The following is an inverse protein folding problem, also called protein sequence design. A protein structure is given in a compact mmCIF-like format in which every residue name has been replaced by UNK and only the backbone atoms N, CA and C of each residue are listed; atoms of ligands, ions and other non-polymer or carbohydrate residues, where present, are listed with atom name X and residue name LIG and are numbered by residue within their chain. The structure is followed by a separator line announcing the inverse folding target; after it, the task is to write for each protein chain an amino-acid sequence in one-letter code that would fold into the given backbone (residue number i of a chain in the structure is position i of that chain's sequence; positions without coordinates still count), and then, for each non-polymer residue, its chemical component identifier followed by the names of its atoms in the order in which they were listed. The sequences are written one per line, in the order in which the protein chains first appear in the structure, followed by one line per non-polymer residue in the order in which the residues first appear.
data_IF_141392951665
#
_entry.id   IF_141392951665
#
_cell.length_a   1.000
_cell.length_b   1.000
_cell.length_c   1.000
_cell.angle_alpha   90.00
_cell.angle_beta   90.00
_cell.angle_gamma   90.00
#
_symmetry.space_group_name_H-M   'P 1'
#
loop_
_entity.id
_entity.type
_entity.pdbx_description
1 polymer ?
#
# COMPACT_ATOMS: atom_id res chain seq x y z
N UNK A 1 -2.30 34.19 -26.43
CA UNK A 1 -2.79 35.53 -27.07
C UNK A 1 -3.43 34.87 -28.65
N UNK A 2 -4.67 35.65 -29.26
CA UNK A 2 -4.92 34.98 -30.32
C UNK A 2 -3.93 35.00 -31.72
N UNK A 3 -3.79 34.55 -32.72
CA UNK A 3 -2.51 34.53 -33.76
C UNK A 3 -3.79 36.30 -34.45
N UNK A 4 -2.85 37.31 -34.48
CA UNK A 4 -3.24 38.47 -35.22
C UNK A 4 -4.35 38.16 -36.29
N UNK A 5 -5.13 38.35 -36.52
CA UNK A 5 -6.26 38.14 -38.25
C UNK A 5 -5.72 38.35 -39.29
N UNK A 6 -4.12 39.47 -39.54
CA UNK A 6 -4.18 40.03 -40.98
C UNK A 6 -2.21 39.53 -40.66
N UNK A 7 -1.75 38.18 -40.90
CA UNK A 7 -0.94 37.73 -40.55
C UNK A 7 0.28 37.23 -41.89
N UNK A 8 -1.09 37.65 -43.46
CA UNK A 8 -0.75 36.80 -44.15
C UNK A 8 -0.64 38.43 -45.34
N UNK A 9 0.09 38.88 -46.01
CA UNK A 9 0.40 39.54 -47.90
C UNK A 9 0.66 39.76 -48.88
N UNK A 10 -0.64 40.02 -49.53
CA UNK A 10 -0.86 40.33 -50.82
C UNK A 10 -0.20 41.35 -51.27
N UNK A 11 0.26 41.50 -52.31
CA UNK A 11 -0.09 43.17 -52.98
C UNK A 11 -0.65 43.88 -52.48
N UNK A 12 0.86 44.60 -51.34
CA UNK A 12 0.51 45.34 -50.72
C UNK A 12 -0.51 45.46 -49.41
N UNK A 13 -1.26 44.98 -49.69
CA UNK A 13 -2.43 44.42 -48.27
C UNK A 13 -2.34 43.98 -47.53
N UNK A 14 -2.13 43.59 -46.02
CA UNK A 14 -2.54 42.62 -44.71
C UNK A 14 -3.71 42.06 -44.98
N UNK A 15 -4.26 40.93 -44.53
CA UNK A 15 -5.11 39.76 -45.26
C UNK A 15 -5.57 38.92 -44.04
N UNK A 16 -6.39 38.26 -43.77
CA UNK A 16 -6.69 37.02 -43.25
C UNK A 16 -6.11 35.86 -44.59
N UNK A 17 -5.99 34.83 -43.61
CA UNK A 17 -5.95 33.64 -44.51
C UNK A 17 -6.70 33.13 -45.60
N UNK A 18 -7.85 33.09 -45.00
CA UNK A 18 -9.09 32.92 -46.24
C UNK A 18 -8.48 33.68 -47.20
N UNK A 19 -9.03 35.27 -47.06
CA UNK A 19 -8.58 36.62 -48.38
C UNK A 19 -7.28 36.06 -48.72
N UNK A 20 -6.34 35.68 -48.06
CA UNK A 20 -4.77 35.75 -49.09
C UNK A 20 -5.43 34.60 -49.82
N UNK A 21 -5.74 33.29 -49.56
CA UNK A 21 -6.29 31.78 -50.58
C UNK A 21 -6.95 32.22 -51.27
N UNK A 22 -8.11 33.52 -51.37
CA UNK A 22 -9.14 34.00 -52.31
C UNK A 22 -8.12 34.59 -53.07
N UNK A 23 -7.50 35.77 -52.94
CA UNK A 23 -6.65 36.09 -53.57
C UNK A 23 -5.44 35.79 -54.61
N UNK A 24 -4.71 34.85 -53.83
CA UNK A 24 -3.49 34.19 -54.55
C UNK A 24 -3.72 32.92 -55.07
N UNK A 25 -4.41 31.96 -54.67
CA UNK A 25 -4.81 30.63 -55.38
C UNK A 25 -3.46 29.71 -54.10
N UNK A 26 -2.66 30.61 -53.11
CA UNK A 26 -1.68 30.00 -52.67
C UNK A 26 -2.14 29.92 -51.15
N UNK A 27 -1.43 28.98 -50.49
CA UNK A 27 -1.32 28.63 -48.76
C UNK A 27 -2.58 27.65 -48.50
N UNK A 28 -3.38 27.01 -49.47
CA UNK A 28 -3.90 25.96 -49.40
C UNK A 28 -4.15 25.21 -47.94
N UNK A 29 -3.21 24.74 -47.97
CA UNK A 29 -3.00 23.87 -46.25
C UNK A 29 -2.29 24.54 -44.84
N UNK A 30 -2.11 26.13 -45.24
CA UNK A 30 -1.87 26.98 -44.00
C UNK A 30 -2.99 26.55 -42.71
N UNK A 31 -2.60 27.06 -41.85
CA UNK A 31 -3.46 27.07 -40.58
C UNK A 31 -3.29 28.54 -39.62
N UNK A 32 -4.14 29.66 -38.97
CA UNK A 32 -4.59 30.29 -38.69
C UNK A 32 -4.77 29.75 -36.96
N UNK A 33 -3.75 29.39 -36.42
CA UNK A 33 -3.44 28.55 -34.87
C UNK A 33 -2.15 28.83 -34.32
N UNK A 34 -2.15 29.45 -33.18
CA UNK A 34 -0.85 29.33 -32.07
C UNK A 34 -1.23 28.22 -31.43
N UNK A 35 -2.01 27.17 -31.12
CA UNK A 35 -1.94 26.34 -30.88
C UNK A 35 -0.88 25.01 -31.43
N UNK A 36 0.42 24.59 -30.51
CA UNK A 36 1.06 23.65 -31.22
C UNK A 36 0.74 22.09 -31.71
N UNK A 37 -0.40 22.22 -30.96
CA UNK A 37 -1.14 20.75 -31.26
C UNK A 37 -1.46 20.77 -32.53
N UNK A 38 -1.55 21.73 -33.34
CA UNK A 38 -2.92 21.80 -34.24
C UNK A 38 -1.45 21.90 -35.61
N UNK A 39 0.22 21.92 -35.58
CA UNK A 39 1.08 21.77 -36.26
C UNK A 39 1.23 20.06 -35.91
N UNK A 40 1.01 19.34 -35.40
CA UNK A 40 1.50 18.04 -35.61
C UNK A 40 0.33 17.02 -36.70
N UNK A 41 1.42 16.46 -37.96
CA UNK A 41 1.16 15.69 -38.91
C UNK A 41 0.14 16.31 -39.45
N UNK A 42 0.41 17.83 -40.14
CA UNK A 42 -0.28 18.40 -40.93
C UNK A 42 0.77 19.33 -41.64
N UNK A 43 1.87 18.73 -42.13
CA UNK A 43 2.90 19.74 -42.77
C UNK A 43 2.44 19.27 -44.34
N UNK A 44 2.50 20.23 -45.07
CA UNK A 44 2.43 19.80 -47.02
C UNK A 44 4.14 19.71 -47.32
N UNK A 45 3.98 18.48 -47.28
CA UNK A 45 5.25 18.14 -47.21
C UNK A 45 5.69 17.57 -49.20
N UNK A 46 4.65 18.12 -49.89
CA UNK A 46 4.98 18.41 -51.72
C UNK A 46 5.28 19.80 -52.08
N UNK A 47 5.49 20.34 -50.33
CA UNK A 47 6.35 22.40 -51.07
C UNK A 47 7.59 21.82 -51.50
N UNK A 48 8.25 22.65 -52.22
CA UNK A 48 9.58 22.56 -52.70
C UNK A 48 10.32 22.79 -51.68
N UNK A 49 11.73 22.37 -51.77
CA UNK A 49 12.84 22.44 -50.71
C UNK A 49 12.05 21.80 -49.15
N UNK A 50 11.14 20.54 -49.43
CA UNK A 50 11.11 19.92 -47.89
C UNK A 50 11.97 18.91 -47.86
N UNK A 51 12.15 18.89 -46.34
CA UNK A 51 13.25 18.19 -45.22
C UNK A 51 13.10 17.19 -45.50
N UNK A 52 12.96 16.00 -45.33
CA UNK A 52 13.31 14.24 -45.02
C UNK A 52 13.51 14.30 -43.56
N UNK A 53 14.38 15.28 -42.41
CA UNK A 53 14.56 15.83 -41.80
C UNK A 53 14.11 16.92 -41.02
N UNK A 54 13.77 17.04 -39.59
CA UNK A 54 13.63 18.24 -39.14
C UNK A 54 14.98 19.03 -38.84
N UNK A 55 15.14 20.52 -38.53
CA UNK A 55 16.24 21.46 -38.29
C UNK A 55 17.74 20.70 -37.40
N UNK A 56 17.24 19.90 -36.78
CA UNK A 56 18.28 18.72 -35.54
C UNK A 56 18.67 17.73 -36.42
N UNK A 57 18.50 17.62 -37.76
CA UNK A 57 18.68 16.19 -38.42
C UNK A 57 17.62 14.69 -37.87
N UNK A 58 16.33 15.09 -37.05
CA UNK A 58 15.60 13.94 -37.07
C UNK A 58 14.95 13.62 -37.62
N UNK A 59 14.80 12.59 -38.34
CA UNK A 59 14.07 12.45 -39.40
C UNK A 59 11.69 12.53 -38.67
N UNK A 60 11.23 12.68 -39.29
CA UNK A 60 9.99 12.57 -39.56
C UNK A 60 9.20 11.48 -38.61
N UNK A 61 8.74 11.68 -37.94
CA UNK A 61 7.97 10.66 -37.51
C UNK A 61 6.45 11.05 -36.92
N UNK A 62 5.69 9.85 -37.29
CA UNK A 62 4.48 9.51 -37.15
C UNK A 62 4.24 9.37 -35.75
N UNK A 63 2.90 10.02 -35.73
CA UNK A 63 2.13 9.93 -33.74
C UNK A 63 1.21 9.62 -34.30
N UNK A 64 1.28 8.26 -33.78
CA UNK A 64 -0.05 7.19 -33.95
C UNK A 64 -1.03 7.68 -33.20
N UNK A 65 -1.28 8.70 -32.29
CA UNK A 65 -2.62 9.19 -31.55
C UNK A 65 -3.20 10.45 -32.63
N UNK A 66 -2.06 10.95 -33.36
CA UNK A 66 -2.43 12.30 -34.12
C UNK A 66 -3.07 11.75 -35.10
N UNK A 67 -4.47 12.46 -36.01
CA UNK A 67 -4.57 12.18 -37.60
C UNK A 67 -3.50 12.48 -38.59
N UNK A 68 -3.27 12.22 -39.63
CA UNK A 68 -2.05 12.75 -40.83
C UNK A 68 -3.15 13.57 -41.76
N UNK A 69 -2.92 14.94 -41.54
CA UNK A 69 -4.08 15.96 -42.26
C UNK A 69 -2.98 16.93 -43.16
N UNK A 70 -1.54 16.15 -43.42
CA UNK A 70 -0.64 16.88 -43.89
C UNK A 70 -0.75 16.48 -45.90
N UNK A 71 -0.28 16.99 -46.47
CA UNK A 71 -0.23 16.17 -47.78
C UNK A 71 1.06 16.17 -47.53
N UNK A 72 0.52 14.58 -49.11
CA UNK A 72 1.87 13.65 -49.46
C UNK A 72 2.96 14.06 -49.86
N UNK A 73 4.06 13.88 -49.85
CA UNK A 73 4.47 12.48 -49.99
C UNK A 73 4.56 11.63 -48.37
N UNK A 74 4.58 12.55 -47.44
CA UNK A 74 4.88 12.49 -46.03
C UNK A 74 3.84 13.14 -45.26
N UNK A 75 2.16 12.19 -44.96
CA UNK A 75 1.57 13.09 -44.48
C UNK A 75 1.73 13.01 -42.90
N UNK A 76 2.50 12.50 -42.33
CA UNK A 76 2.41 13.29 -40.86
C UNK A 76 3.48 13.90 -40.53
N UNK A 77 4.08 14.09 -41.38
CA UNK A 77 5.09 15.17 -40.99
C UNK A 77 4.68 16.51 -39.96
N UNK A 78 5.20 17.01 -39.06
CA UNK A 78 4.89 18.19 -38.46
C UNK A 78 4.91 19.57 -39.02
N UNK A 79 4.38 20.74 -39.10
CA UNK A 79 4.51 21.79 -39.49
C UNK A 79 5.20 22.63 -39.10
N UNK A 80 6.58 23.07 -40.04
CA UNK A 80 7.84 23.63 -39.77
C UNK A 80 9.02 22.92 -39.69
N UNK A 81 9.86 24.06 -39.25
CA UNK A 81 11.22 23.48 -39.21
C UNK A 81 11.39 22.35 -38.11
N UNK A 82 10.54 22.01 -37.06
CA UNK A 82 10.56 21.11 -36.26
C UNK A 82 10.02 19.85 -36.20
N UNK A 83 10.31 18.20 -35.77
CA UNK A 83 9.54 18.10 -35.39
C UNK A 83 8.86 17.26 -33.80
N UNK A 84 7.51 17.41 -33.35
CA UNK A 84 7.32 17.28 -32.08
C UNK A 84 7.23 15.88 -31.97
N UNK A 85 8.33 14.94 -31.67
CA UNK A 85 8.38 13.63 -30.95
C UNK A 85 8.00 13.49 -29.27
N UNK A 86 7.13 12.79 -28.87
CA UNK A 86 6.65 12.30 -27.61
C UNK A 86 7.46 11.42 -27.08
N UNK A 87 7.99 11.28 -25.67
CA UNK A 87 8.51 10.06 -25.42
C UNK A 87 7.54 9.63 -24.40
N UNK A 88 7.44 8.18 -24.14
CA UNK A 88 6.45 7.34 -23.22
C UNK A 88 6.35 7.96 -22.09
N UNK A 89 5.05 8.08 -21.20
CA UNK A 89 5.62 8.76 -19.91
C UNK A 89 5.78 6.80 -19.00
N UNK A 90 6.40 6.76 -18.08
CA UNK A 90 6.85 5.60 -17.49
C UNK A 90 6.23 5.71 -16.27
N UNK A 91 5.28 4.98 -15.30
CA UNK A 91 4.66 4.78 -14.43
C UNK A 91 4.98 3.49 -13.96
N UNK A 92 5.02 3.31 -12.50
CA UNK A 92 5.62 2.37 -12.21
C UNK A 92 5.15 2.21 -10.45
N UNK A 93 3.99 1.26 -10.30
CA UNK A 93 3.78 0.91 -8.82
C UNK A 93 4.32 -0.45 -8.05
N UNK A 94 4.92 -0.98 -7.31
CA UNK A 94 5.33 -2.01 -6.37
C UNK A 94 4.66 -2.15 -5.53
N UNK A 95 4.24 -3.62 -4.93
CA UNK A 95 3.65 -4.23 -4.31
C UNK A 95 3.75 -5.25 -3.49
N UNK A 96 4.33 -5.34 -2.26
CA UNK A 96 5.04 -6.48 -1.45
C UNK A 96 4.47 -7.56 -0.82
N UNK A 97 5.20 -8.66 -0.81
CA UNK A 97 4.58 -9.75 -0.75
C UNK A 97 5.62 -10.06 0.79
N UNK A 98 5.80 -9.68 1.93
CA UNK A 98 7.04 -10.32 2.88
C UNK A 98 6.82 -11.68 3.29
N UNK A 99 5.58 -12.78 2.98
CA UNK A 99 5.19 -13.94 2.87
C UNK A 99 6.27 -14.58 2.20
N UNK A 100 6.08 -14.24 1.25
CA UNK A 100 6.88 -14.72 -0.08
C UNK A 100 8.10 -14.46 -0.29
N UNK A 101 8.38 -13.50 0.26
CA UNK A 101 9.63 -12.30 0.13
C UNK A 101 10.08 -11.59 -1.32
N UNK A 102 8.67 -11.09 -1.96
CA UNK A 102 8.59 -11.24 -3.24
C UNK A 102 8.15 -9.43 -3.42
N UNK A 103 8.15 -8.89 -4.85
CA UNK A 103 7.67 -7.72 -5.48
C UNK A 103 6.76 -7.79 -6.32
N UNK A 104 5.42 -7.76 -6.40
CA UNK A 104 4.91 -7.24 -7.69
C UNK A 104 5.25 -5.70 -7.87
N UNK A 105 5.93 -5.58 -9.32
CA UNK A 105 5.68 -4.63 -10.44
C UNK A 105 4.60 -4.63 -11.25
N UNK A 106 4.16 -3.48 -11.59
CA UNK A 106 3.06 -2.68 -12.49
C UNK A 106 3.12 -1.43 -12.42
N UNK A 107 3.45 -1.71 -14.52
CA UNK A 107 3.84 -0.43 -14.65
C UNK A 107 2.52 0.17 -16.03
N UNK A 108 1.41 -0.54 -15.59
CA UNK A 108 0.24 -0.67 -16.54
C UNK A 108 -0.37 0.81 -16.55
N UNK A 109 -0.33 1.58 -15.95
CA UNK A 109 -0.39 3.33 -16.05
C UNK A 109 0.53 4.14 -17.26
N UNK A 110 1.45 3.31 -17.57
CA UNK A 110 2.29 3.87 -18.55
C UNK A 110 1.31 4.65 -19.72
N UNK A 111 1.97 5.14 -20.34
CA UNK A 111 1.61 5.78 -21.35
C UNK A 111 2.49 6.29 -22.54
N UNK A 112 1.98 6.00 -23.93
CA UNK A 112 2.62 5.70 -25.20
C UNK A 112 2.87 7.20 -24.98
N UNK A 113 3.98 7.26 -26.21
CA UNK A 113 4.42 8.53 -26.78
C UNK A 113 4.21 8.48 -28.15
N UNK A 114 4.79 9.05 -29.05
CA UNK A 114 4.27 9.42 -30.38
C UNK A 114 4.75 8.04 -30.91
N UNK A 115 5.12 7.03 -30.17
CA UNK A 115 4.74 5.56 -30.88
C UNK A 115 4.34 4.65 -29.53
N UNK A 116 3.73 3.78 -30.12
CA UNK A 116 3.22 2.54 -28.84
C UNK A 116 4.01 2.03 -28.01
N UNK A 117 3.95 1.21 -27.04
CA UNK A 117 4.85 0.82 -26.32
C UNK A 117 4.82 -0.80 -27.00
N UNK A 118 6.24 -0.77 -27.06
CA UNK A 118 6.49 -1.92 -27.62
C UNK A 118 6.86 -2.87 -26.22
N UNK A 119 7.55 -2.71 -25.15
CA UNK A 119 7.96 -3.46 -24.00
C UNK A 119 8.26 -2.81 -23.08
N UNK A 120 8.59 -3.54 -21.93
CA UNK A 120 9.07 -3.07 -20.26
C UNK A 120 9.82 -3.86 -20.06
N UNK A 121 10.97 -3.43 -19.78
CA UNK A 121 12.22 -3.85 -18.82
C UNK A 121 12.35 -3.23 -17.69
N UNK A 122 12.09 -4.75 -16.70
CA UNK A 122 12.27 -4.45 -15.21
C UNK A 122 13.78 -4.69 -14.30
N UNK A 123 14.30 -3.78 -13.52
CA UNK A 123 15.28 -4.26 -13.10
C UNK A 123 14.79 -4.04 -11.34
N UNK A 124 15.39 -5.27 -10.65
CA UNK A 124 14.59 -5.39 -9.38
C UNK A 124 15.98 -5.12 -8.05
N UNK A 125 17.07 -3.99 -8.72
CA UNK A 125 18.07 -3.80 -7.88
C UNK A 125 19.17 -5.03 -7.27
N UNK A 126 18.59 -6.28 -7.62
CA UNK A 126 19.92 -7.52 -7.12
C UNK A 126 20.44 -7.77 -7.98
N UNK A 127 20.43 -7.23 -8.74
CA UNK A 127 21.04 -7.80 -10.25
C UNK A 127 20.43 -8.44 -11.38
N UNK A 128 18.84 -8.95 -11.24
CA UNK A 128 18.18 -9.74 -11.98
C UNK A 128 17.45 -8.17 -12.97
N UNK A 129 16.91 -8.53 -14.70
CA UNK A 129 16.86 -7.76 -15.04
C UNK A 129 15.64 -8.59 -15.99
N UNK A 130 14.59 -8.39 -16.55
CA UNK A 130 13.48 -9.20 -17.16
C UNK A 130 12.80 -8.09 -18.47
N UNK A 131 12.79 -8.32 -19.50
CA UNK A 131 12.54 -7.55 -20.46
C UNK A 131 11.26 -8.31 -20.88
N UNK A 132 9.91 -8.00 -21.30
CA UNK A 132 8.55 -8.56 -21.54
C UNK A 132 7.67 -7.11 -22.11
N UNK A 133 6.55 -8.35 -22.63
CA UNK A 133 5.51 -7.06 -23.28
C UNK A 133 4.53 -6.74 -22.21
N UNK A 134 4.30 -7.43 -21.39
CA UNK A 134 3.18 -7.97 -20.63
C UNK A 134 3.66 -6.39 -19.10
N UNK A 135 2.95 -5.48 -19.13
CA UNK A 135 3.42 -4.45 -18.05
C UNK A 135 3.47 -5.24 -16.31
N UNK A 136 3.19 -6.06 -16.10
CA UNK A 136 3.28 -6.70 -14.83
C UNK A 136 4.23 -7.84 -14.73
N UNK A 137 5.10 -8.07 -13.58
CA UNK A 137 5.86 -8.98 -12.88
C UNK A 137 6.02 -9.30 -11.58
N UNK A 138 6.31 -10.11 -10.91
CA UNK A 138 6.87 -10.86 -9.65
C UNK A 138 7.98 -11.06 -9.72
N UNK A 139 8.86 -10.59 -8.40
CA UNK A 139 9.84 -11.18 -8.12
C UNK A 139 10.46 -11.75 -7.07
N UNK A 140 10.83 -12.54 -6.96
CA UNK A 140 11.11 -13.27 -5.60
C UNK A 140 12.51 -13.01 -5.24
N UNK A 141 13.17 -12.45 -4.13
CA UNK A 141 14.44 -11.77 -3.72
C UNK A 141 14.55 -13.10 -2.75
N UNK A 142 15.81 -13.47 -3.23
CA UNK A 142 16.75 -15.04 -1.68
C UNK A 142 17.62 -14.45 -1.08
N UNK A 143 17.21 -12.84 -0.52
CA UNK A 143 17.88 -12.44 0.55
C UNK A 143 16.66 -11.08 1.11
N UNK A 144 16.58 -10.83 2.28
CA UNK A 144 15.67 -9.59 2.77
C UNK A 144 16.75 -8.48 2.50
N UNK A 145 16.26 -7.18 2.23
CA UNK A 145 17.40 -6.14 1.94
C UNK A 145 16.51 -4.78 1.25
N UNK A 146 17.03 -3.95 0.95
CA UNK A 146 16.78 -2.39 0.42
C UNK A 146 17.05 -2.85 -0.99
N UNK A 147 15.88 -2.51 -1.64
CA UNK A 147 16.05 -2.74 -3.73
C UNK A 147 15.33 -1.09 -4.25
N UNK A 148 15.94 -0.99 -5.38
CA UNK A 148 16.08 0.40 -5.98
C UNK A 148 15.59 -0.78 -7.37
N UNK A 149 13.99 -0.86 -7.36
CA UNK A 149 13.06 -1.33 -8.60
C UNK A 149 12.67 -0.26 -9.67
N UNK A 150 12.77 -0.72 -10.80
CA UNK A 150 12.48 0.08 -11.85
C UNK A 150 12.06 -0.88 -13.03
N UNK A 151 11.45 0.12 -13.79
CA UNK A 151 11.10 -0.08 -15.56
C UNK A 151 11.31 1.05 -16.49
N UNK A 152 12.02 0.47 -17.56
CA UNK A 152 12.39 1.35 -18.64
C UNK A 152 11.05 1.08 -19.57
N UNK A 153 10.49 1.84 -19.80
CA UNK A 153 8.99 2.00 -20.80
C UNK A 153 9.99 2.18 -22.25
N UNK A 154 9.65 1.06 -23.19
CA UNK A 154 10.11 1.20 -24.70
C UNK A 154 9.22 1.47 -25.45
N UNK A 155 9.04 2.51 -26.37
CA UNK A 155 8.43 2.89 -27.06
C UNK A 155 9.21 1.69 -28.95
N UNK A 156 8.46 1.61 -30.18
CA UNK A 156 7.96 0.71 -30.79
C UNK A 156 9.14 1.47 -31.84
N UNK A 157 9.70 2.78 -31.55
CA UNK A 157 10.43 3.26 -32.00
C UNK A 157 11.53 3.44 -31.08
N UNK A 158 11.98 2.66 -30.64
CA UNK A 158 13.04 2.70 -29.60
C UNK A 158 13.39 3.74 -28.69
N UNK A 159 12.66 5.43 -28.13
CA UNK A 159 12.41 5.57 -27.66
C UNK A 159 12.01 4.93 -26.23
N UNK A 160 12.58 5.56 -24.91
CA UNK A 160 11.76 5.04 -23.59
C UNK A 160 12.19 6.02 -22.63
N UNK A 161 11.53 5.98 -21.74
CA UNK A 161 11.89 6.71 -20.11
C UNK A 161 11.88 5.55 -19.33
N UNK A 162 12.16 5.91 -17.94
CA UNK A 162 12.04 5.02 -16.11
C UNK A 162 11.53 5.04 -15.68
N UNK A 163 10.85 4.48 -14.40
CA UNK A 163 10.43 5.17 -13.39
C UNK A 163 11.04 4.16 -12.32
N UNK A 164 10.93 4.58 -11.44
CA UNK A 164 11.87 3.67 -10.65
C UNK A 164 11.33 4.27 -9.20
N UNK A 165 11.70 3.48 -7.76
CA UNK A 165 11.17 3.38 -6.27
C UNK A 165 11.76 2.82 -5.41
N UNK A 166 12.58 3.21 -4.80
CA UNK A 166 13.04 2.14 -3.35
C UNK A 166 11.94 1.19 -2.82
N UNK A 167 11.91 -0.40 -2.51
CA UNK A 167 11.85 -0.90 -1.57
C UNK A 167 12.47 -1.16 -0.74
N UNK A 168 11.08 -1.83 0.69
CA UNK A 168 12.25 -2.70 1.46
C UNK A 168 11.70 -4.28 1.80
N UNK A 169 12.34 -5.40 1.24
CA UNK A 169 12.13 -7.08 1.47
C UNK A 169 12.36 -7.43 2.70
N UNK A 170 11.89 -7.14 4.07
CA UNK A 170 12.32 -7.38 5.37
C UNK A 170 12.06 -8.93 5.52
N UNK A 171 12.21 -9.37 6.62
CA UNK A 171 12.22 -10.85 6.78
C UNK A 171 10.78 -10.90 7.58
N UNK A 172 9.44 -11.71 7.46
CA UNK A 172 8.29 -11.41 8.13
C UNK A 172 9.08 -12.38 9.64
N UNK A 173 8.62 -11.88 10.43
CA UNK A 173 8.47 -12.39 11.84
C UNK A 173 7.14 -13.08 12.28
N UNK A 174 6.19 -12.18 12.11
CA UNK A 174 4.79 -12.64 12.14
C UNK A 174 3.53 -11.97 11.67
N UNK A 175 2.45 -12.34 11.11
CA UNK A 175 1.42 -11.72 11.32
C UNK A 175 0.36 -11.04 12.40
N UNK A 176 -0.12 -10.21 13.16
CA UNK A 176 -0.90 -9.58 14.00
C UNK A 176 -1.75 -8.94 13.66
N UNK A 177 -2.70 -8.83 14.53
CA UNK A 177 -3.58 -7.49 14.89
C UNK A 177 -3.06 -7.55 16.62
N UNK A 178 -3.06 -5.65 16.58
CA UNK A 178 -2.64 -5.56 17.97
C UNK A 178 -4.34 -4.86 18.64
N UNK A 179 -4.72 -5.14 19.40
CA UNK A 179 -5.41 -5.15 20.26
C UNK A 179 -5.23 -3.87 21.28
N UNK A 180 -5.89 -2.92 20.82
CA UNK A 180 -6.02 -1.95 22.09
C UNK A 180 -6.71 -2.22 23.37
N UNK A 181 -5.52 -1.98 24.80
CA UNK A 181 -6.01 -1.75 25.96
C UNK A 181 -6.97 -1.22 26.48
N UNK A 182 -7.04 0.21 26.04
CA UNK A 182 -8.03 1.13 26.47
C UNK A 182 -9.37 0.80 25.72
N UNK A 183 -9.94 0.44 25.07
CA UNK A 183 -11.16 0.21 24.60
C UNK A 183 -11.63 -1.23 24.14
N UNK A 184 -10.37 -1.90 24.21
CA UNK A 184 -10.84 -3.70 23.80
C UNK A 184 -11.13 -3.95 22.11
N UNK A 185 -10.20 -2.56 21.18
CA UNK A 185 -10.51 -3.07 19.81
C UNK A 185 -9.04 -3.22 18.87
N UNK A 186 -9.18 -4.07 18.20
CA UNK A 186 -8.42 -3.61 17.03
C UNK A 186 -8.09 -2.43 16.68
N UNK A 187 -6.29 -2.55 16.14
CA UNK A 187 -5.87 -0.93 15.33
C UNK A 187 -6.27 -1.88 14.12
N UNK A 188 -6.86 -0.93 13.33
CA UNK A 188 -7.14 -0.75 11.62
C UNK A 188 -7.44 0.40 11.04
N UNK A 189 -7.34 0.38 9.56
CA UNK A 189 -8.25 1.46 9.30
C UNK A 189 -9.94 1.53 9.35
N UNK A 190 -10.36 2.43 9.58
CA UNK A 190 -11.55 2.85 9.27
C UNK A 190 -11.88 2.42 7.70
N UNK A 191 -12.99 1.15 7.56
CA UNK A 191 -12.88 0.55 5.64
C UNK A 191 -14.37 2.19 5.77
N UNK A 192 -14.88 2.62 6.20
CA UNK A 192 -16.08 3.48 5.29
C UNK A 192 -15.20 5.03 5.29
N UNK A 193 -14.36 5.03 5.72
CA UNK A 193 -14.05 6.92 5.56
C UNK A 193 -12.76 6.45 5.61
N UNK A 194 -11.41 5.93 5.32
CA UNK A 194 -10.40 5.66 4.75
C UNK A 194 -9.66 6.78 5.93
N UNK A 195 -10.02 6.93 7.07
CA UNK A 195 -9.23 7.59 7.87
C UNK A 195 -8.35 7.09 8.72
N UNK A 196 -7.61 7.85 9.87
CA UNK A 196 -6.53 7.47 10.33
C UNK A 196 -6.12 6.26 11.04
N UNK A 197 -5.39 5.98 11.29
CA UNK A 197 -5.12 4.81 12.10
C UNK A 197 -5.64 4.56 13.47
N UNK A 198 -6.28 3.64 13.84
CA UNK A 198 -6.96 3.91 15.19
C UNK A 198 -7.02 2.58 15.44
N UNK A 199 -7.90 2.13 16.92
CA UNK A 199 -8.15 0.88 18.00
C UNK A 199 -9.89 1.31 17.37
N UNK A 200 -10.57 0.44 16.19
CA UNK A 200 -11.76 0.87 15.48
C UNK A 200 -12.18 -0.43 15.19
N UNK A 201 -11.58 -1.46 15.33
CA UNK A 201 -12.05 -2.88 14.63
C UNK A 201 -12.65 -3.94 15.72
N UNK A 202 -13.94 -4.24 15.76
CA UNK A 202 -14.39 -4.88 16.66
C UNK A 202 -13.66 -6.83 16.61
N UNK A 203 -13.26 -7.11 15.33
CA UNK A 203 -12.91 -8.72 15.13
C UNK A 203 -11.36 -7.88 14.12
N UNK A 204 -10.27 -9.14 14.45
CA UNK A 204 -9.26 -8.93 13.87
C UNK A 204 -9.62 -9.45 12.17
N UNK A 205 -9.99 -8.58 11.45
CA UNK A 205 -10.17 -8.37 9.96
C UNK A 205 -9.07 -8.36 8.85
N UNK A 206 -8.89 -7.96 7.71
CA UNK A 206 -8.16 -7.60 6.62
C UNK A 206 -7.55 -6.40 6.62
N UNK A 207 -8.58 -5.40 7.52
CA UNK A 207 -8.35 -4.20 7.85
C UNK A 207 -7.09 -3.76 8.76
N UNK A 208 -7.03 -4.96 9.71
CA UNK A 208 -6.31 -4.86 10.90
C UNK A 208 -5.18 -6.15 11.10
N UNK A 209 -5.05 -6.45 10.27
CA UNK A 209 -3.43 -7.08 10.11
C UNK A 209 -2.40 -6.23 9.41
N UNK A 210 -1.42 -6.65 10.19
CA UNK A 210 0.07 -6.27 10.34
C UNK A 210 0.99 -7.18 10.25
N UNK A 211 1.72 -7.44 9.14
CA UNK A 211 3.38 -8.52 9.24
C UNK A 211 4.18 -7.10 10.07
N UNK A 212 4.78 -7.90 11.24
CA UNK A 212 5.92 -7.55 11.96
C UNK A 212 7.37 -7.82 11.40
N UNK A 213 7.98 -7.10 10.76
CA UNK A 213 8.86 -7.33 10.01
C UNK A 213 9.95 -7.06 10.68
N UNK A 214 11.31 -7.92 10.35
CA UNK A 214 12.66 -7.51 11.13
C UNK A 214 13.41 -6.40 10.35
N UNK A 215 13.26 -5.21 11.14
CA UNK A 215 14.41 -3.98 10.51
C UNK A 215 15.77 -3.55 11.07
N UNK A 216 16.54 -4.95 11.58
CA UNK A 216 17.58 -5.30 11.97
C UNK A 216 17.96 -4.02 14.01
N UNK A 217 19.26 -4.14 14.34
CA UNK A 217 18.77 -3.44 15.30
C UNK A 217 18.43 -3.67 16.62
N UNK A 218 16.92 -4.61 16.57
CA UNK A 218 16.29 -4.83 17.31
C UNK A 218 15.28 -4.05 17.20
N UNK A 219 14.77 -3.38 15.98
CA UNK A 219 13.93 -2.59 15.63
C UNK A 219 12.97 -3.86 14.80
N UNK A 220 11.63 -2.90 14.76
CA UNK A 220 10.56 -4.02 13.73
C UNK A 220 10.26 -2.47 13.08
N UNK A 221 9.48 -3.07 11.48
CA UNK A 221 8.78 -2.18 10.84
C UNK A 221 7.45 -3.17 10.99
N UNK A 222 6.51 -1.70 11.02
CA UNK A 222 5.00 -3.06 10.98
C UNK A 222 4.33 -2.51 8.94
N UNK A 223 4.31 -3.53 8.77
CA UNK A 223 3.65 -3.54 7.23
C UNK A 223 2.49 -3.92 7.02
N UNK A 224 1.43 -2.69 6.64
CA UNK A 224 -0.23 -3.03 6.71
C UNK A 224 -0.50 -3.60 5.27
N UNK A 225 -1.15 -5.43 5.91
CA UNK A 225 -1.75 -5.60 4.52
C UNK A 225 -3.03 -5.23 3.97
N UNK A 226 -3.52 -4.17 3.99
CA UNK A 226 -4.75 -3.28 3.75
C UNK A 226 -4.04 -2.40 2.82
N UNK A 227 -2.86 -1.40 3.57
CA UNK A 227 -2.68 -0.58 2.80
C UNK A 227 -1.38 -0.77 2.04
N UNK A 228 -1.10 -1.91 1.88
CA UNK A 228 0.16 -2.47 1.07
C UNK A 228 1.43 -1.60 1.52
N UNK A 229 2.04 -0.95 2.70
CA UNK A 229 2.82 -0.17 2.97
C UNK A 229 3.53 -0.11 4.42
N UNK A 230 4.36 0.04 4.55
CA UNK A 230 4.84 0.45 6.36
C UNK A 230 4.33 1.26 6.68
N UNK A 231 4.16 1.32 8.31
CA UNK A 231 3.74 2.26 8.77
C UNK A 231 4.71 3.54 9.42
N UNK A 232 4.15 4.95 8.57
CA UNK A 232 5.38 5.92 8.65
C UNK A 232 4.58 6.60 10.19
N UNK A 233 5.95 7.07 10.93
CA UNK A 233 5.74 8.33 11.95
C UNK A 233 5.93 9.37 11.05
N UNK A 234 4.84 10.43 12.22
CA UNK A 234 5.11 11.59 11.76
C UNK A 234 6.75 11.99 12.96
N UNK A 235 7.70 12.79 11.82
CA UNK A 235 8.75 13.03 13.40
C UNK A 235 8.50 13.99 13.94
N UNK A 236 7.46 15.25 13.90
CA UNK A 236 7.05 15.86 14.81
C UNK A 236 6.02 15.32 15.96
N UNK A 237 5.70 14.03 15.60
CA UNK A 237 4.90 13.29 17.10
C UNK A 237 3.51 13.93 16.68
N UNK A 238 2.77 14.65 15.99
CA UNK A 238 1.75 15.95 15.78
C UNK A 238 0.52 15.05 15.08
N UNK A 239 1.15 14.26 13.98
CA UNK A 239 0.48 13.57 12.81
C UNK A 239 0.05 11.76 13.24
N UNK A 240 -0.97 11.02 13.00
CA UNK A 240 -1.68 9.87 13.18
C UNK A 240 -0.45 8.89 12.74
N UNK A 241 -0.42 8.13 12.66
CA UNK A 241 0.90 6.84 11.99
C UNK A 241 0.20 6.63 10.88
N UNK A 242 0.60 6.50 9.66
CA UNK A 242 0.25 6.66 8.00
C UNK A 242 0.87 5.52 7.35
N UNK A 243 -0.03 4.35 7.07
CA UNK A 243 0.97 3.42 5.97
C UNK A 243 1.04 3.78 4.53
N UNK A 244 1.39 3.01 4.12
CA UNK A 244 1.85 3.26 2.77
C UNK A 244 2.85 3.61 1.90
N UNK A 245 3.73 3.64 2.65
CA UNK A 245 5.20 3.46 1.61
C UNK A 245 6.01 2.06 1.72
N UNK A 246 6.78 1.87 0.65
CA UNK A 246 7.49 0.08 0.36
C UNK A 246 8.59 0.10 0.93
N UNK A 247 9.15 1.31 1.76
CA UNK A 247 10.41 1.38 2.13
C UNK A 247 10.71 1.68 3.63
N UNK A 248 11.71 1.17 4.52
CA UNK A 248 11.90 1.42 5.47
C UNK A 248 13.29 2.11 5.80
N UNK A 249 12.80 3.45 6.29
CA UNK A 249 14.24 4.30 6.73
C UNK A 249 13.45 4.64 8.13
N UNK A 250 13.85 5.44 8.71
CA UNK A 250 14.02 5.96 10.39
C UNK A 250 12.45 6.16 10.86
N UNK A 251 11.67 6.76 9.90
CA UNK A 251 10.09 6.89 10.12
C UNK A 251 9.29 5.48 10.39
N UNK A 252 9.49 4.64 10.03
CA UNK A 252 9.16 3.25 9.84
C UNK A 252 9.56 2.37 10.76
N UNK A 253 11.07 2.85 11.72
CA UNK A 253 11.28 1.51 12.46
C UNK A 253 10.60 1.73 13.76
N UNK A 254 10.49 0.76 14.12
CA UNK A 254 9.97 0.90 16.03
C UNK A 254 10.63 0.17 16.65
N UNK A 255 11.05 0.62 18.27
CA UNK A 255 10.86 -0.91 19.21
C UNK A 255 9.58 -1.42 19.29
N UNK A 256 9.69 -2.44 19.51
CA UNK A 256 8.84 -3.18 19.91
C UNK A 256 9.17 -3.58 21.20
N UNK A 257 8.40 -3.18 22.53
CA UNK A 257 9.00 -3.26 23.62
C UNK A 257 8.05 -4.15 24.57
N UNK A 258 7.65 -5.31 24.90
CA UNK A 258 7.17 -6.53 25.96
C UNK A 258 7.13 -6.01 27.16
N UNK A 259 6.17 -5.61 27.39
CA UNK A 259 5.66 -5.13 28.43
C UNK A 259 5.48 -6.21 29.88
N UNK A 260 6.18 -6.19 30.78
CA UNK A 260 5.53 -7.43 31.84
C UNK A 260 4.04 -7.82 32.18
N UNK A 261 2.96 -6.79 31.89
CA UNK A 261 1.83 -7.35 31.74
C UNK A 261 1.61 -8.05 30.68
N UNK A 262 2.26 -8.68 29.51
CA UNK A 262 1.79 -9.22 28.80
C UNK A 262 1.63 -8.58 27.47
N UNK A 263 1.61 -7.08 27.39
CA UNK A 263 1.37 -6.32 26.45
C UNK A 263 2.21 -5.73 25.75
N UNK A 264 2.50 -5.28 24.56
CA UNK A 264 3.51 -4.53 23.93
C UNK A 264 3.14 -3.10 23.71
N UNK A 265 4.22 -2.20 23.47
CA UNK A 265 4.38 -1.01 23.55
C UNK A 265 5.17 -0.74 22.04
N UNK A 266 4.99 0.28 21.33
CA UNK A 266 5.47 0.53 19.95
C UNK A 266 6.28 1.97 20.30
N UNK A 267 7.62 2.17 20.74
CA UNK A 267 8.43 3.20 20.59
C UNK A 267 9.07 3.60 19.04
N UNK A 268 8.49 5.08 18.59
CA UNK A 268 9.05 5.50 17.13
C UNK A 268 10.24 5.62 17.18
N UNK A 269 11.29 5.18 16.39
CA UNK A 269 12.64 5.70 15.89
C UNK A 269 13.00 7.01 15.50
N UNK A 270 11.61 7.27 15.00
CA UNK A 270 11.90 9.01 14.63
C UNK A 270 11.91 9.66 15.07
N UNK A 271 11.16 9.83 16.44
CA UNK A 271 10.96 10.91 17.84
C UNK A 271 11.54 10.47 19.36
N UNK A 272 11.55 9.13 19.20
CA UNK A 272 11.72 8.23 20.73
C UNK A 272 10.46 8.37 21.55
N UNK A 273 9.48 8.58 20.79
CA UNK A 273 7.91 8.84 22.35
C UNK A 273 7.58 7.20 21.68
N UNK A 274 6.29 6.76 22.25
CA UNK A 274 5.65 5.74 22.44
C UNK A 274 4.42 5.90 21.59
N UNK A 275 3.23 5.12 20.76
CA UNK A 275 2.43 5.24 19.72
C UNK A 275 1.41 5.11 21.11
N UNK A 276 0.42 5.86 20.75
CA UNK A 276 -0.55 6.43 21.48
C UNK A 276 -2.10 6.53 20.77
N UNK A 277 -3.01 6.29 21.64
CA UNK A 277 -4.36 6.86 20.94
C UNK A 277 -4.40 8.01 21.33
N UNK A 278 -5.16 9.23 20.59
CA UNK A 278 -5.45 10.26 20.58
C UNK A 278 -6.82 9.77 20.94
N UNK A 279 -7.42 11.94 21.83
CA UNK A 279 -8.88 11.98 21.69
C UNK A 279 -9.85 11.79 20.72
N UNK A 280 -8.99 11.63 19.34
CA UNK A 280 -9.81 11.34 18.27
C UNK A 280 -9.87 10.27 17.87
N UNK A 281 -9.21 9.08 19.15
CA UNK A 281 -9.16 7.70 18.11
C UNK A 281 -8.17 7.27 17.25
N UNK A 282 -7.51 8.06 17.08
CA UNK A 282 -6.59 7.98 16.15
C UNK A 282 -4.88 7.44 16.80
N UNK A 283 -3.93 6.86 16.18
CA UNK A 283 -2.86 6.42 16.50
C UNK A 283 -1.26 7.53 16.24
N UNK A 284 -1.01 7.95 17.34
CA UNK A 284 -0.16 9.06 17.17
C UNK A 284 1.12 8.77 18.02
N UNK A 285 2.19 8.34 17.60
CA UNK A 285 3.77 8.91 18.43
C UNK A 285 3.87 9.77 18.98
N UNK A 286 3.23 10.15 20.18
CA UNK A 286 3.70 11.41 21.05
C UNK A 286 4.10 11.12 22.40
N UNK A 287 3.31 9.99 23.05
CA UNK A 287 3.65 9.68 24.24
C UNK A 287 5.24 9.19 24.83
N UNK A 288 5.74 10.14 25.84
CA UNK A 288 6.90 10.10 26.51
C UNK A 288 7.25 9.04 27.61
N UNK A 289 6.01 8.19 27.81
CA UNK A 289 5.95 6.68 28.67
C UNK A 289 5.07 5.82 28.59
N UNK A 290 5.42 4.82 28.68
CA UNK A 290 4.16 3.11 28.80
C UNK A 290 3.15 3.94 29.66
N UNK A 291 2.35 3.69 29.11
CA UNK A 291 0.96 4.19 29.90
C UNK A 291 -0.34 2.97 28.85
N UNK A 292 -1.60 3.34 29.68
CA UNK A 292 -3.15 2.60 29.14
C UNK A 292 -3.01 2.84 28.08
N UNK A 293 -2.90 3.85 27.47
CA UNK A 293 -3.03 4.61 25.82
C UNK A 293 -1.94 3.81 24.76
N UNK A 294 -0.93 3.31 25.65
CA UNK A 294 0.31 2.81 24.53
C UNK A 294 0.46 1.33 24.70
N UNK A 295 -0.76 0.75 24.99
CA UNK A 295 -0.34 -0.67 25.74
C UNK A 295 -1.24 -1.23 24.29
N UNK A 296 -0.79 -2.13 23.64
CA UNK A 296 -1.88 -3.00 23.26
C UNK A 296 -1.39 -4.81 23.10
N UNK A 297 -2.27 -5.57 23.00
CA UNK A 297 -2.17 -7.13 23.01
C UNK A 297 -2.11 -7.50 21.99
N UNK A 298 -1.47 -8.23 21.54
CA UNK A 298 -0.93 -8.94 20.29
C UNK A 298 -1.70 -10.09 19.93
N UNK A 299 -2.09 -10.50 18.94
CA UNK A 299 -3.32 -11.23 18.69
C UNK A 299 -2.43 -11.85 17.53
N UNK A 300 -1.57 -13.36 17.06
CA UNK A 300 -1.63 -13.76 15.82
C UNK A 300 -2.99 -13.99 14.88
N UNK A 301 -2.71 -13.57 13.70
CA UNK A 301 -3.82 -13.77 12.86
C UNK A 301 -4.22 -15.44 12.50
N UNK A 302 -3.17 -15.91 12.50
CA UNK A 302 -3.62 -17.47 12.54
C UNK A 302 -4.31 -18.40 13.71
N UNK A 303 -4.07 -17.12 15.22
CA UNK A 303 -4.63 -17.61 16.20
C UNK A 303 -5.96 -17.01 16.61
N UNK A 304 -6.34 -15.98 15.35
CA UNK A 304 -7.48 -15.49 15.89
C UNK A 304 -8.75 -15.72 15.35
N UNK A 305 -10.12 -15.82 15.68
CA UNK A 305 -11.81 -16.09 15.67
C UNK A 305 -11.90 -17.50 15.85
N UNK A 306 -10.63 -18.10 16.60
CA UNK A 306 -11.44 -19.94 16.52
C UNK A 306 -12.47 -20.13 17.59
N UNK A 307 -13.31 -21.11 17.25
CA UNK A 307 -14.03 -21.85 18.05
C UNK A 307 -13.42 -22.90 19.34
N UNK A 308 -13.79 -23.07 20.16
CA UNK A 308 -13.56 -24.39 21.08
C UNK A 308 -14.65 -25.47 21.09
N UNK A 309 -14.54 -26.67 20.41
CA UNK A 309 -15.45 -27.73 20.54
C UNK A 309 -14.98 -29.03 21.63
N UNK A 310 -15.94 -28.94 22.54
CA UNK A 310 -16.15 -30.07 23.63
C UNK A 310 -15.92 -31.42 22.97
N UNK A 311 -14.98 -32.10 23.15
CA UNK A 311 -14.75 -33.32 22.17
C UNK A 311 -15.50 -34.20 22.86
N UNK A 312 -16.29 -34.65 23.66
CA UNK A 312 -17.41 -35.90 23.61
C UNK A 312 -19.10 -35.21 23.73
N UNK A 313 -19.36 -34.02 23.61
CA UNK A 313 -20.37 -33.68 23.48
C UNK A 313 -20.83 -33.01 21.98
N UNK A 314 -19.35 -32.54 21.54
CA UNK A 314 -19.30 -31.71 20.35
C UNK A 314 -19.81 -30.27 19.87
N UNK A 315 -20.41 -29.74 21.26
CA UNK A 315 -20.95 -29.08 21.44
C UNK A 315 -19.96 -27.65 21.40
N UNK A 316 -20.24 -26.18 20.61
CA UNK A 316 -19.06 -25.29 20.86
C UNK A 316 -18.94 -24.85 22.32
N UNK A 317 -18.22 -24.20 23.05
CA UNK A 317 -18.09 -23.44 23.89
C UNK A 317 -18.54 -21.84 23.62
N UNK A 318 -19.32 -21.35 24.55
CA UNK A 318 -20.27 -20.47 24.63
C UNK A 318 -20.05 -19.18 25.71
N UNK A 319 -19.33 -18.35 25.40
CA UNK A 319 -19.32 -17.00 26.41
C UNK A 319 -20.47 -16.48 26.55
N UNK A 320 -20.94 -15.86 27.52
CA UNK A 320 -21.62 -14.84 28.10
C UNK A 320 -21.51 -13.59 27.56
N UNK A 321 -23.09 -13.07 27.12
CA UNK A 321 -22.79 -11.70 26.31
C UNK A 321 -22.60 -10.57 27.68
N UNK A 322 -23.22 -11.21 28.58
CA UNK A 322 -23.14 -10.10 29.67
C UNK A 322 -21.64 -10.01 30.37
N UNK A 323 -20.94 -10.80 30.54
CA UNK A 323 -19.74 -11.67 31.17
C UNK A 323 -19.93 -12.28 32.46
N UNK A 324 -21.18 -12.71 33.25
CA UNK A 324 -21.84 -13.05 34.51
C UNK A 324 -21.98 -14.57 34.84
N UNK A 325 -21.73 -15.39 33.37
CA UNK A 325 -22.38 -16.58 33.45
C UNK A 325 -20.59 -17.35 33.05
N UNK A 326 -20.38 -18.52 33.33
CA UNK A 326 -19.42 -19.57 33.25
C UNK A 326 -19.71 -19.89 31.73
N UNK A 327 -18.68 -20.35 31.03
CA UNK A 327 -18.27 -20.67 29.71
C UNK A 327 -18.49 -21.89 29.77
N UNK A 328 -19.61 -22.34 28.64
CA UNK A 328 -20.45 -23.70 28.44
C UNK A 328 -20.85 -24.10 27.44
N UNK A 329 -20.20 -25.48 26.96
CA UNK A 329 -20.15 -26.17 25.67
C UNK A 329 -21.89 -26.37 25.76
N UNK A 330 -22.44 -25.67 25.03
CA UNK A 330 -23.89 -25.84 24.92
C UNK A 330 -24.28 -25.14 23.04
N UNK A 331 -23.50 -25.00 22.56
CA UNK A 331 -24.00 -24.54 20.97
C UNK A 331 -23.78 -25.96 19.67
N UNK A 332 -24.53 -25.87 19.17
CA UNK A 332 -24.17 -26.81 17.88
C UNK A 332 -23.80 -25.89 16.76
N UNK A 333 -23.75 -24.12 16.60
CA UNK A 333 -23.06 -23.74 15.62
C UNK A 333 -22.24 -22.73 16.30
N UNK A 334 -21.03 -22.32 15.46
CA UNK A 334 -19.88 -21.55 15.86
C UNK A 334 -20.40 -19.96 15.69
N UNK A 335 -21.15 -18.91 16.31
CA UNK A 335 -21.63 -17.64 16.04
C UNK A 335 -20.53 -17.05 17.02
N UNK A 336 -21.06 -15.84 17.11
CA UNK A 336 -19.94 -14.69 17.77
C UNK A 336 -19.84 -14.93 19.21
N UNK A 337 -20.96 -15.72 19.78
CA UNK A 337 -20.41 -16.06 20.80
C UNK A 337 -19.51 -17.14 21.34
N UNK A 338 -19.39 -17.86 20.12
CA UNK A 338 -18.28 -19.39 20.14
C UNK A 338 -17.42 -18.69 20.02
N UNK A 339 -16.48 -17.22 19.63
CA UNK A 339 -15.54 -17.03 18.59
C UNK A 339 -14.71 -16.33 20.01
N UNK A 340 -13.24 -16.55 19.81
CA UNK A 340 -12.20 -16.42 20.74
C UNK A 340 -10.97 -16.51 20.05
N UNK A 341 -10.10 -15.13 20.08
CA UNK A 341 -8.94 -14.97 19.76
C UNK A 341 -7.85 -15.24 20.72
N UNK A 342 -6.97 -16.36 20.39
CA UNK A 342 -5.72 -16.45 21.14
C UNK A 342 -4.82 -14.89 21.13
N UNK A 343 -4.68 -14.37 22.16
CA UNK A 343 -3.99 -13.26 22.19
C UNK A 343 -2.14 -13.64 23.26
N UNK A 344 -1.16 -13.54 22.33
CA UNK A 344 0.35 -14.07 22.90
C UNK A 344 0.47 -13.01 24.07
N UNK A 345 0.72 -13.07 25.44
CA UNK A 345 1.50 -12.51 26.06
C UNK A 345 2.67 -12.50 26.79
N UNK A 346 3.68 -13.23 25.34
CA UNK A 346 4.89 -13.52 25.57
C UNK A 346 5.34 -14.50 26.61
N UNK A 347 6.51 -15.36 25.95
CA UNK A 347 6.73 -16.16 27.26
C UNK A 347 6.02 -17.55 26.71
N UNK A 348 5.59 -18.00 25.75
CA UNK A 348 4.95 -19.28 25.27
C UNK A 348 3.19 -19.15 26.23
N UNK A 349 3.01 -17.70 26.97
CA UNK A 349 1.58 -17.42 27.84
C UNK A 349 0.84 -17.18 26.71
N UNK A 350 -1.04 -18.02 26.46
CA UNK A 350 -1.69 -16.45 25.74
C UNK A 350 -2.77 -16.42 26.72
N UNK A 351 -3.65 -15.58 26.65
CA UNK A 351 -4.79 -15.56 26.99
C UNK A 351 -6.07 -15.86 26.18
N UNK A 352 -7.30 -16.02 26.35
CA UNK A 352 -8.61 -15.94 25.36
C UNK A 352 -9.45 -14.31 25.55
N UNK A 353 -9.63 -14.47 24.68
CA UNK A 353 -10.38 -12.93 24.17
C UNK A 353 -11.64 -13.20 23.40
N UNK A 354 -12.48 -13.52 24.12
CA UNK A 354 -13.92 -13.52 24.18
C UNK A 354 -14.89 -12.34 22.59
N UNK A 355 -15.38 -12.56 21.98
CA UNK A 355 -15.82 -11.58 20.71
C UNK A 355 -17.21 -11.53 21.39
N UNK A 356 -18.01 -11.98 22.46
CA UNK A 356 -19.36 -12.08 22.44
C UNK A 356 -19.43 -11.37 23.33
N UNK A 357 -18.43 -10.18 24.23
CA UNK A 357 -18.48 -9.09 25.10
C UNK A 357 -17.28 -8.47 24.93
N UNK A 358 -16.03 -8.91 24.28
CA UNK A 358 -14.68 -8.06 23.72
C UNK A 358 -14.62 -8.39 25.37
N UNK A 359 -13.95 -9.34 26.08
CA UNK A 359 -13.12 -9.27 27.65
C UNK A 359 -12.66 -10.79 27.23
N UNK A 360 -11.22 -10.87 28.01
CA UNK A 360 -10.48 -11.94 28.22
C UNK A 360 -11.50 -13.04 29.24
N UNK A 361 -10.76 -14.13 29.52
CA UNK A 361 -11.34 -15.26 29.66
C UNK A 361 -10.73 -15.36 31.13
N UNK A 362 -11.16 -15.39 32.47
CA UNK A 362 -10.13 -16.05 33.18
C UNK A 362 -10.72 -17.00 34.75
N UNK A 363 -9.59 -16.93 35.06
CA UNK A 363 -9.95 -18.09 36.17
C UNK A 363 -9.91 -17.38 37.40
N UNK A 364 -11.32 -17.13 38.32
CA UNK A 364 -10.92 -16.37 39.70
C UNK A 364 -11.11 -17.47 40.70
N UNK A 365 -10.49 -17.05 41.91
CA UNK A 365 -9.87 -17.81 43.09
C UNK A 365 -9.04 -18.76 42.82
N UNK A 366 -7.56 -18.21 42.38
CA UNK A 366 -7.07 -18.60 42.02
C UNK A 366 -7.50 -20.15 41.41
N UNK A 367 -8.33 -20.21 40.04
CA UNK A 367 -8.88 -20.87 39.31
C UNK A 367 -9.90 -22.50 40.01
N UNK A 368 -10.50 -22.07 41.50
CA UNK A 368 -11.38 -22.95 41.82
C UNK A 368 -12.70 -22.47 41.51
N UNK A 369 -13.31 -21.86 40.64
CA UNK A 369 -14.11 -20.79 40.29
C UNK A 369 -14.47 -21.15 38.46
N UNK A 370 -15.28 -21.60 38.04
CA UNK A 370 -15.46 -20.88 36.99
C UNK A 370 -14.78 -20.40 35.84
N UNK A 371 -14.32 -20.94 34.38
CA UNK A 371 -13.95 -19.82 33.85
C UNK A 371 -15.20 -18.67 33.37
N UNK A 372 -14.77 -17.60 33.38
CA UNK A 372 -15.70 -16.35 32.75
C UNK A 372 -15.05 -15.45 31.98
N UNK A 373 -15.73 -14.78 31.38
CA UNK A 373 -15.25 -13.82 30.61
C UNK A 373 -15.88 -12.39 30.81
N UNK A 374 -14.83 -11.75 31.30
CA UNK A 374 -15.41 -10.77 32.30
C UNK A 374 -14.44 -9.59 32.66
N UNK A 375 -13.23 -9.73 32.35
CA UNK A 375 -11.87 -8.32 32.42
C UNK A 375 -11.58 -7.69 30.96
N UNK A 376 -11.55 -6.35 31.33
CA UNK A 376 -10.47 -5.75 29.92
C UNK A 376 -9.21 -5.88 30.01
N UNK A 377 -8.47 -6.54 31.26
CA UNK A 377 -7.27 -6.44 31.37
C UNK A 377 -6.76 -8.10 31.93
N UNK A 378 -6.01 -8.68 31.28
CA UNK A 378 -4.84 -9.38 31.60
C UNK A 378 -4.08 -9.04 32.93
N UNK A 379 -4.56 -9.07 34.14
CA UNK A 379 -3.89 -8.75 34.79
C UNK A 379 -2.48 -9.35 35.48
N UNK A 380 -1.59 -8.33 36.08
CA UNK A 380 -0.61 -8.99 36.35
C UNK A 380 -0.56 -9.90 37.55
N UNK A 381 -1.95 -10.51 38.09
CA UNK A 381 -2.53 -11.35 39.29
C UNK A 381 -1.80 -12.93 38.67
N UNK A 382 -1.62 -13.02 37.73
CA UNK A 382 -1.17 -14.70 36.85
C UNK A 382 0.32 -15.03 37.25
N UNK A 383 0.50 -14.69 38.24
CA UNK A 383 1.66 -14.78 39.45
C UNK A 383 0.82 -15.87 40.41
N UNK A 384 -0.04 -15.92 40.30
CA UNK A 384 -1.05 -17.11 41.57
C UNK A 384 -2.10 -18.36 40.87
N UNK A 385 -2.63 -18.14 40.07
CA UNK A 385 -3.98 -18.59 39.02
C UNK A 385 -2.92 -19.12 37.82
N UNK A 386 -2.72 -20.57 37.94
CA UNK A 386 -2.31 -21.75 37.15
C UNK A 386 -3.11 -20.91 35.30
N UNK A 387 -2.22 -21.54 34.35
CA UNK A 387 -2.01 -20.91 33.42
C UNK A 387 -3.04 -21.83 32.28
N UNK A 388 -2.97 -21.01 30.76
CA UNK A 388 -3.37 -22.03 29.98
C UNK A 388 -1.91 -22.09 29.03
N UNK A 389 -1.58 -23.23 28.91
CA UNK A 389 -0.57 -23.96 28.41
C UNK A 389 -0.87 -24.19 26.82
N UNK A 390 -0.71 -24.17 25.40
CA UNK A 390 -1.05 -24.66 24.33
C UNK A 390 0.03 -25.96 24.53
N UNK A 391 -0.09 -27.09 24.85
CA UNK A 391 0.52 -28.22 24.64
C UNK A 391 0.34 -28.88 22.86
N UNK A 392 1.53 -28.73 22.57
CA UNK A 392 2.10 -29.08 21.25
C UNK A 392 1.73 -30.44 21.05
N UNK A 393 0.73 -31.29 20.92
CA UNK A 393 -0.05 -32.12 19.45
C UNK A 393 -1.71 -32.68 19.88
N UNK A 394 -2.36 -31.57 18.87
CA UNK A 394 -3.32 -31.35 18.65
C UNK A 394 -4.14 -30.50 19.88
N UNK A 395 -4.34 -29.33 19.23
CA UNK A 395 -5.26 -27.98 20.29
C UNK A 395 -5.68 -28.12 21.44
N UNK A 396 -5.21 -28.60 22.47
CA UNK A 396 -5.43 -28.65 24.00
C UNK A 396 -5.30 -27.40 24.55
N UNK A 397 -6.09 -26.93 25.14
CA UNK A 397 -6.06 -25.24 25.85
C UNK A 397 -5.77 -26.12 27.24
N UNK A 398 -4.71 -26.62 28.02
CA UNK A 398 -4.56 -26.92 29.21
C UNK A 398 -4.64 -25.96 30.03
N UNK A 399 -5.16 -26.10 31.30
CA UNK A 399 -5.43 -25.47 32.57
C UNK A 399 -4.70 -26.36 33.31
N UNK A 400 -3.59 -26.08 33.96
CA UNK A 400 -3.00 -26.92 34.73
C UNK A 400 -3.22 -26.11 36.11
N UNK A 401 -3.96 -27.21 36.60
CA UNK A 401 -4.73 -27.33 37.88
C UNK A 401 -3.44 -26.68 38.73
#
# INVERSE_FOLDING_TARGET
MLPSSTIYGWNGTRMTLAAFRTASGQAAHDRESDNNVDKRDSANSAAPGYQTTDEWGVARVDDWAVPNTGASPTSYADRGATELVRYPSAQLRAVLNLAADSVQLDASASQPGSALIASYRFTFGDGTTVTQTSPRITHRYAKPGNYHVAVDVIGTDNRSTSAGRDVSVLRRLATVGLLAVGNQRYVGRDPKSGGPLGPNRTTLDSTAEFDVADAGNGQVALFSRADQGYLTTDATGSAALTPGLPTVTTPQRFTMQQNSDGTVSLKSAANGRYVSTNASGSLIPSATAVGPATKFYRANVADANKSLRQAIVRRFVTADPAGTKPLIANSTTAGSNERFDLVDLGGGRVALFAHANRRFVVADAAGTRPLIARTTAVGSDLRGGRRFLVSGQRSRIAVTP
#
